data_IF_433844811821
#
_entry.id   IF_433844811821
#
_cell.length_a   1.000
_cell.length_b   1.000
_cell.length_c   1.000
_cell.angle_alpha   90.00
_cell.angle_beta   90.00
_cell.angle_gamma   90.00
#
_symmetry.space_group_name_H-M   'P 1'
#
loop_
_entity.id
_entity.type
_entity.pdbx_description
1 polymer ?
#
# COMPACT_ATOMS: atom_id res chain seq x y z
N UNK A 1 19.62 7.57 -49.98
CA UNK A 1 18.51 7.66 -48.88
C UNK A 1 19.58 7.39 -47.44
N UNK A 2 19.84 8.37 -46.98
CA UNK A 2 18.92 9.11 -45.80
C UNK A 2 18.73 8.81 -44.38
N UNK A 3 19.29 8.06 -43.52
CA UNK A 3 18.89 8.82 -42.56
C UNK A 3 19.91 8.42 -40.86
N UNK A 4 21.46 8.79 -41.24
CA UNK A 4 21.77 8.08 -39.47
C UNK A 4 23.06 9.33 -39.56
N UNK A 5 22.92 10.09 -39.53
CA UNK A 5 23.86 11.43 -39.70
C UNK A 5 23.61 12.82 -38.80
N UNK A 6 22.63 12.54 -37.80
CA UNK A 6 22.36 13.74 -37.45
C UNK A 6 22.48 13.75 -35.54
N UNK A 7 22.91 12.47 -35.05
CA UNK A 7 22.46 12.35 -33.61
C UNK A 7 23.84 12.68 -33.12
N UNK A 8 25.10 12.35 -33.69
CA UNK A 8 25.90 12.69 -33.14
C UNK A 8 26.82 13.16 -32.39
N UNK A 9 26.58 14.96 -32.79
CA UNK A 9 26.74 15.99 -32.21
C UNK A 9 26.66 16.75 -30.99
N UNK A 10 25.67 16.27 -30.25
CA UNK A 10 24.74 15.99 -29.22
C UNK A 10 25.85 16.12 -27.65
N UNK A 11 26.61 14.83 -27.92
CA UNK A 11 27.04 14.30 -26.34
C UNK A 11 28.64 15.19 -26.22
N UNK A 12 29.46 16.26 -27.19
CA UNK A 12 29.97 16.76 -26.51
C UNK A 12 30.69 18.07 -25.85
N UNK A 13 29.46 18.75 -25.73
CA UNK A 13 29.42 19.96 -24.70
C UNK A 13 29.37 19.88 -23.63
N UNK A 14 28.50 18.77 -22.91
CA UNK A 14 28.40 18.52 -21.65
C UNK A 14 29.57 17.91 -20.73
N UNK A 15 30.70 17.75 -20.85
CA UNK A 15 32.26 17.59 -20.68
C UNK A 15 32.86 18.91 -19.49
N UNK A 16 32.41 20.01 -20.44
CA UNK A 16 33.10 21.01 -19.69
C UNK A 16 32.75 21.69 -18.49
N UNK A 17 31.22 21.59 -17.86
CA UNK A 17 30.67 22.16 -17.29
C UNK A 17 31.19 21.31 -15.53
N UNK A 18 31.40 19.86 -16.08
CA UNK A 18 31.86 19.27 -14.60
C UNK A 18 33.48 19.16 -13.82
N UNK A 19 33.98 20.21 -14.05
CA UNK A 19 35.38 20.52 -13.78
C UNK A 19 35.15 21.57 -12.70
N UNK A 20 34.11 22.04 -13.18
CA UNK A 20 34.13 23.79 -11.80
C UNK A 20 33.59 23.47 -10.49
N UNK A 21 32.77 22.32 -10.15
CA UNK A 21 32.41 22.01 -8.94
C UNK A 21 33.38 20.97 -7.87
N UNK A 22 34.15 20.05 -8.42
CA UNK A 22 34.99 19.64 -7.76
C UNK A 22 36.43 19.78 -7.63
N UNK A 23 36.57 20.81 -6.84
CA UNK A 23 38.69 21.16 -6.63
C UNK A 23 38.77 19.59 -6.00
N UNK A 24 39.73 19.05 -6.69
CA UNK A 24 41.01 18.03 -6.43
C UNK A 24 41.78 18.42 -5.54
N UNK A 25 41.26 17.46 -4.14
CA UNK A 25 42.47 17.87 -3.13
C UNK A 25 41.97 16.40 -2.15
N UNK A 26 43.11 16.16 -2.16
CA UNK A 26 43.27 15.07 -1.16
C UNK A 26 42.80 13.62 -1.11
N UNK A 27 43.29 12.61 -1.25
CA UNK A 27 43.37 11.19 -1.33
C UNK A 27 43.72 10.50 0.22
N UNK A 28 43.25 11.09 1.01
CA UNK A 28 43.28 10.60 2.31
C UNK A 28 41.81 10.00 3.32
N UNK A 29 41.51 8.81 2.64
CA UNK A 29 40.13 8.51 3.70
C UNK A 29 38.84 7.69 2.63
N UNK A 30 39.88 6.58 2.05
CA UNK A 30 39.18 5.03 1.19
C UNK A 30 38.49 4.45 1.70
N UNK A 31 38.99 4.36 3.26
CA UNK A 31 38.27 3.12 4.22
C UNK A 31 37.08 3.57 4.77
N UNK A 32 36.50 4.76 4.76
CA UNK A 32 35.28 5.14 5.11
C UNK A 32 34.10 4.95 4.32
N UNK A 33 33.86 5.22 3.03
CA UNK A 33 33.24 5.41 1.70
C UNK A 33 32.79 3.75 1.53
N UNK A 34 33.05 2.99 1.56
CA UNK A 34 32.51 1.94 1.10
C UNK A 34 31.29 0.71 2.24
N UNK A 35 31.55 1.38 3.50
CA UNK A 35 30.71 0.69 4.34
C UNK A 35 29.24 2.00 4.71
N UNK A 36 29.75 3.40 3.90
CA UNK A 36 28.33 4.05 4.07
C UNK A 36 27.34 3.75 2.22
N UNK A 37 28.32 3.33 1.53
CA UNK A 37 27.71 2.88 -0.27
C UNK A 37 26.65 1.36 -0.09
N UNK A 38 27.21 0.15 1.30
CA UNK A 38 26.80 -0.87 1.76
C UNK A 38 25.45 -0.65 2.23
N UNK A 39 25.44 -0.10 3.85
CA UNK A 39 24.49 0.23 4.21
C UNK A 39 23.00 1.02 3.38
N UNK A 40 23.18 1.58 2.08
CA UNK A 40 22.35 2.43 1.84
C UNK A 40 22.18 1.25 0.38
N UNK A 41 22.82 0.37 -0.28
CA UNK A 41 22.56 -0.64 -0.17
C UNK A 41 21.18 -1.98 -0.43
N UNK A 42 22.04 -2.28 1.19
CA UNK A 42 20.92 -3.17 1.79
C UNK A 42 19.74 -2.62 2.48
N UNK A 43 19.35 -0.85 2.62
CA UNK A 43 18.36 -0.44 3.19
C UNK A 43 17.15 -0.36 1.66
N UNK A 44 17.59 -0.30 0.81
CA UNK A 44 17.21 -0.34 -0.99
C UNK A 44 16.61 -1.81 -0.79
N UNK A 45 17.15 -3.42 -0.42
CA UNK A 45 16.14 -4.25 -0.51
C UNK A 45 15.59 -4.68 0.10
N UNK A 46 15.28 -3.99 1.50
CA UNK A 46 14.03 -3.83 2.46
C UNK A 46 12.89 -3.59 1.81
N UNK A 47 13.30 -2.54 1.01
CA UNK A 47 11.83 -1.51 0.27
C UNK A 47 11.07 -1.89 -0.97
N UNK A 48 11.93 -2.74 -1.40
CA UNK A 48 10.99 -3.52 -2.93
C UNK A 48 10.47 -5.11 -2.03
N UNK A 49 10.53 -5.84 -1.01
CA UNK A 49 9.88 -6.90 -0.65
C UNK A 49 9.14 -6.64 0.65
N UNK A 50 9.41 -5.52 1.58
CA UNK A 50 8.64 -4.86 2.27
C UNK A 50 6.46 -5.13 1.93
N UNK A 51 6.21 -4.74 3.10
CA UNK A 51 4.92 -4.50 3.03
C UNK A 51 4.23 -3.21 2.36
N UNK A 52 4.94 -2.17 1.39
CA UNK A 52 4.86 -1.66 0.92
C UNK A 52 4.60 -1.62 -0.96
N UNK A 53 5.01 -3.27 -1.26
CA UNK A 53 4.84 -3.04 -2.74
C UNK A 53 3.69 -3.03 -3.29
N UNK A 54 3.34 -2.92 -4.80
CA UNK A 54 1.61 -3.14 -5.48
C UNK A 54 0.83 -3.93 -5.54
N UNK A 55 1.46 -4.96 -4.00
CA UNK A 55 0.48 -5.97 -4.32
C UNK A 55 0.16 -6.33 -2.65
N UNK A 56 1.12 -5.38 -1.75
CA UNK A 56 0.36 -5.35 -0.39
C UNK A 56 -0.85 -4.64 0.10
N UNK A 57 -1.90 -5.71 0.24
CA UNK A 57 -2.77 -5.34 1.25
C UNK A 57 -3.83 -4.23 1.07
N UNK A 58 -4.13 -4.20 0.02
CA UNK A 58 -5.32 -3.38 -0.04
C UNK A 58 -6.65 -4.03 -0.72
N UNK A 59 -6.31 -5.70 -0.56
CA UNK A 59 -8.10 -6.54 -0.54
C UNK A 59 -8.43 -5.89 0.46
N UNK A 60 -8.47 -4.73 1.32
CA UNK A 60 -9.13 -4.71 2.59
C UNK A 60 -10.67 -4.44 1.84
N UNK A 61 -11.43 -5.04 2.04
CA UNK A 61 -13.16 -5.18 1.07
C UNK A 61 -13.33 -3.75 2.44
N UNK A 62 -13.87 -2.80 2.00
CA UNK A 62 -14.07 -1.23 2.91
C UNK A 62 -15.32 -1.61 3.36
N UNK A 63 -16.21 -0.80 3.93
CA UNK A 63 -17.35 -1.03 4.41
C UNK A 63 -18.51 -0.96 3.34
N UNK A 64 -18.16 -0.38 2.32
CA UNK A 64 -18.56 -0.61 0.98
C UNK A 64 -19.10 -1.82 0.35
N UNK A 65 -18.04 -2.89 0.31
CA UNK A 65 -17.55 -4.04 0.32
C UNK A 65 -18.81 -5.15 0.42
N UNK A 66 -18.96 -4.68 1.91
CA UNK A 66 -19.51 -5.40 3.03
C UNK A 66 -21.39 -4.76 2.68
N UNK A 67 -21.38 -3.55 2.40
CA UNK A 67 -22.57 -3.15 1.48
C UNK A 67 -23.00 -3.75 0.91
N UNK A 68 -22.48 -3.88 -0.38
CA UNK A 68 -22.37 -4.23 -1.77
C UNK A 68 -23.20 -6.31 -1.44
N UNK A 69 -22.57 -6.74 -0.80
CA UNK A 69 -22.84 -8.60 -0.23
C UNK A 69 -24.48 -8.27 0.60
N UNK A 70 -24.48 -7.18 1.43
CA UNK A 70 -25.87 -6.99 1.93
C UNK A 70 -26.59 -6.91 0.97
N UNK A 71 -26.54 -6.10 0.13
CA UNK A 71 -27.62 -5.47 -1.08
C UNK A 71 -27.95 -6.86 -2.10
N UNK A 72 -26.84 -7.72 -2.06
CA UNK A 72 -26.47 -9.12 -2.84
C UNK A 72 -27.82 -9.69 -2.77
N UNK A 73 -28.24 -9.74 -0.59
CA UNK A 73 -28.54 -10.52 0.52
C UNK A 73 -28.02 -11.63 0.53
N UNK A 74 -26.50 -11.52 0.26
CA UNK A 74 -25.30 -12.74 0.98
C UNK A 74 -24.64 -11.88 2.20
N UNK A 75 -25.90 -12.14 2.98
CA UNK A 75 -25.71 -11.53 4.83
C UNK A 75 -24.60 -12.37 5.44
N UNK A 76 -24.18 -13.93 5.16
CA UNK A 76 -23.12 -14.05 5.45
C UNK A 76 -21.64 -13.58 4.97
N UNK A 77 -21.44 -13.35 3.87
CA UNK A 77 -20.52 -12.63 2.80
C UNK A 77 -20.09 -10.80 3.58
N UNK A 78 -21.59 -10.26 4.05
CA UNK A 78 -21.45 -8.94 4.38
C UNK A 78 -20.91 -9.32 5.92
N UNK A 79 -21.10 -10.31 6.59
CA UNK A 79 -20.81 -10.43 7.86
C UNK A 79 -19.45 -10.43 8.12
N UNK A 80 -19.11 -11.27 7.09
CA UNK A 80 -17.32 -12.03 6.75
C UNK A 80 -16.26 -10.36 6.67
N UNK A 81 -16.78 -9.51 6.24
CA UNK A 81 -16.55 -8.14 5.94
C UNK A 81 -16.61 -7.22 6.58
N UNK A 82 -17.52 -6.96 7.51
CA UNK A 82 -17.85 -6.14 8.33
C UNK A 82 -17.23 -7.01 9.80
N UNK A 83 -17.30 -7.66 9.79
CA UNK A 83 -16.30 -8.00 11.15
C UNK A 83 -15.25 -7.53 11.94
N UNK A 84 -14.17 -8.21 10.87
CA UNK A 84 -12.96 -7.63 11.00
C UNK A 84 -12.69 -5.75 11.16
N UNK A 85 -13.57 -5.28 10.49
CA UNK A 85 -13.84 -3.60 10.31
C UNK A 85 -14.51 -3.08 11.64
N UNK A 86 -15.37 -4.05 12.42
CA UNK A 86 -16.07 -3.56 13.45
C UNK A 86 -15.27 -3.96 14.56
N UNK A 87 -14.62 -5.10 14.54
CA UNK A 87 -13.02 -4.76 15.57
C UNK A 87 -12.39 -3.77 15.65
N UNK A 88 -12.15 -3.12 14.22
CA UNK A 88 -11.00 -2.05 13.88
C UNK A 88 -11.45 -0.87 14.39
N UNK A 89 -12.86 -1.13 15.17
CA UNK A 89 -13.76 0.41 15.19
C UNK A 89 -14.10 1.39 14.42
N UNK A 90 -14.33 1.02 12.92
CA UNK A 90 -14.87 0.94 12.33
C UNK A 90 -16.92 1.32 12.50
N UNK A 91 -16.99 2.66 13.11
CA UNK A 91 -18.56 2.81 13.35
C UNK A 91 -19.57 1.94 12.21
N UNK A 92 -19.46 2.41 11.16
CA UNK A 92 -20.26 2.21 10.21
C UNK A 92 -20.38 0.83 10.33
N UNK A 93 -19.43 0.04 10.00
CA UNK A 93 -19.33 -1.65 10.23
C UNK A 93 -20.20 -2.02 11.00
N UNK A 94 -19.98 -1.65 13.19
CA UNK A 94 -20.60 -2.01 13.71
C UNK A 94 -21.97 -1.70 13.55
N UNK A 95 -22.67 -0.45 13.18
CA UNK A 95 -23.51 -0.18 12.81
C UNK A 95 -24.61 -1.29 11.81
N UNK A 96 -24.55 -1.40 11.39
CA UNK A 96 -24.22 -2.66 9.95
C UNK A 96 -24.36 -4.63 10.58
N UNK A 97 -23.09 -4.57 11.05
CA UNK A 97 -23.53 -5.91 12.01
C UNK A 97 -24.69 -5.80 12.80
N UNK A 98 -24.90 -4.71 13.67
CA UNK A 98 -25.57 -4.34 14.92
C UNK A 98 -27.50 -4.96 14.11
N UNK A 99 -27.78 -4.17 12.74
CA UNK A 99 -28.82 -3.97 12.05
C UNK A 99 -28.78 -5.24 11.38
N UNK A 100 -27.79 -6.10 11.27
CA UNK A 100 -27.73 -7.40 10.24
C UNK A 100 -28.20 -8.14 11.19
N UNK A 101 -27.75 -8.56 12.28
CA UNK A 101 -27.61 -9.58 13.82
C UNK A 101 -29.34 -9.01 14.28
N UNK A 102 -29.78 -7.97 14.16
CA UNK A 102 -31.57 -7.38 14.54
C UNK A 102 -32.26 -7.92 13.38
N UNK A 103 -32.29 -8.02 12.13
CA UNK A 103 -32.84 -7.87 11.24
C UNK A 103 -33.42 -9.26 10.88
N UNK A 104 -31.69 -10.53 11.31
CA UNK A 104 -31.55 -11.55 9.89
C UNK A 104 -32.39 -11.59 8.59
N UNK A 105 -31.18 -12.73 8.15
CA UNK A 105 -31.23 -12.51 6.26
C UNK A 105 -30.77 -13.74 6.10
N UNK A 106 -31.09 -14.11 4.92
CA UNK A 106 -31.29 -15.66 4.16
C UNK A 106 -30.52 -16.46 5.18
N UNK A 107 -29.63 -17.36 5.31
CA UNK A 107 -29.56 -18.42 6.56
C UNK A 107 -29.10 -17.82 7.83
N UNK A 108 -28.60 -16.64 7.59
CA UNK A 108 -28.80 -15.71 9.64
C UNK A 108 -29.79 -15.82 10.11
N UNK A 109 -29.47 -16.29 11.50
CA UNK A 109 -30.93 -16.52 12.11
C UNK A 109 -30.42 -14.85 12.78
N UNK A 110 -31.55 -14.09 13.29
CA UNK A 110 -31.61 -13.21 14.09
C UNK A 110 -31.02 -13.37 15.49
N UNK A 111 -30.26 -12.29 15.88
CA UNK A 111 -29.52 -12.48 17.57
C UNK A 111 -29.47 -10.89 17.64
N UNK A 112 -30.73 -10.61 18.73
CA UNK A 112 -30.78 -9.41 19.34
C UNK A 112 -29.59 -8.99 19.96
N UNK A 113 -29.12 -9.95 21.03
CA UNK A 113 -28.32 -10.05 21.86
C UNK A 113 -26.60 -9.86 21.05
N UNK A 114 -26.64 -10.25 20.04
CA UNK A 114 -24.99 -9.74 19.07
C UNK A 114 -25.40 -8.75 18.97
N UNK A 115 -26.51 -8.59 18.47
CA UNK A 115 -26.77 -6.88 17.77
C UNK A 115 -26.58 -6.00 18.93
N UNK A 116 -27.22 -6.23 20.18
CA UNK A 116 -26.66 -5.23 21.07
C UNK A 116 -25.37 -4.85 21.59
N UNK A 117 -24.57 -5.90 21.34
CA UNK A 117 -23.43 -6.13 21.72
C UNK A 117 -22.41 -5.05 20.45
N UNK A 118 -22.94 -4.78 18.97
CA UNK A 118 -22.48 -4.06 18.33
C UNK A 118 -22.53 -2.76 18.46
N UNK A 119 -23.81 -2.56 19.08
CA UNK A 119 -24.16 -0.96 19.05
C UNK A 119 -23.68 0.04 20.04
N UNK A 120 -22.87 -0.55 20.77
CA UNK A 120 -22.49 -0.16 22.51
C UNK A 120 -20.63 0.53 22.05
#
# INVERSE_FOLDING_TARGET
>A
MTLHRRIFLFTRSFSFFFAALFPSRSARGFALRGVFALVIAAAFLVAFAGPFGPGSLWAQGGYEDGMAAYEDGDYLRAVKIWRPLAEAGDANAQYGLGKLYETGGGDLARDYARAAKWYR
#
